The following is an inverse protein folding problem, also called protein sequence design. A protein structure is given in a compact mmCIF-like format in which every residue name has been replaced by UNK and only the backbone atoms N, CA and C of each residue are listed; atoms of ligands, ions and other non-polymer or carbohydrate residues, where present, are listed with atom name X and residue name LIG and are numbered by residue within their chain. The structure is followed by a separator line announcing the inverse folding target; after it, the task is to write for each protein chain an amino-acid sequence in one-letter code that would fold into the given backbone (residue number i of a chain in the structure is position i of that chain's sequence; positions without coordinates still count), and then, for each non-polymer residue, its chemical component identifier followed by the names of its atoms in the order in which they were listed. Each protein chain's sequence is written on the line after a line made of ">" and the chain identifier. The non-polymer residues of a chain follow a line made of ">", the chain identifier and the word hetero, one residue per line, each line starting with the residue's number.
data_IF_133355328583
#
_entry.id   IF_133355328583
#
_cell.length_a   1.000
_cell.length_b   1.000
_cell.length_c   1.000
_cell.angle_alpha   90.00
_cell.angle_beta   90.00
_cell.angle_gamma   90.00
#
_symmetry.space_group_name_H-M   'P 1'
#
loop_
_entity.id
_entity.type
_entity.pdbx_description
1 polymer ?
#
# COMPACT_ATOMS: atom_id res chain seq x y z
N UNK A 1 15.10 -23.09 -14.83
CA UNK A 1 14.99 -22.51 -13.84
C UNK A 1 15.06 -21.13 -14.43
N UNK A 2 15.14 -20.98 -15.62
CA UNK A 2 15.41 -19.49 -16.50
C UNK A 2 14.38 -18.43 -16.79
N UNK A 3 13.22 -20.24 -17.18
CA UNK A 3 11.53 -19.52 -17.18
C UNK A 3 10.91 -19.28 -15.99
N UNK A 4 11.49 -19.79 -14.75
CA UNK A 4 10.67 -19.36 -13.26
C UNK A 4 11.50 -17.95 -12.57
N UNK A 5 12.58 -17.65 -13.60
CA UNK A 5 12.96 -16.22 -13.14
C UNK A 5 12.15 -15.10 -13.45
N UNK A 6 11.68 -15.42 -15.10
CA UNK A 6 10.81 -14.04 -16.28
C UNK A 6 9.55 -14.53 -15.21
N UNK A 7 8.80 -15.25 -14.74
CA UNK A 7 7.73 -15.27 -14.38
C UNK A 7 7.79 -14.05 -13.05
N UNK A 8 8.88 -14.67 -12.09
CA UNK A 8 8.96 -13.76 -10.97
C UNK A 8 9.58 -11.79 -11.34
N UNK A 9 9.84 -11.81 -12.56
CA UNK A 9 9.58 -10.26 -12.77
C UNK A 9 8.15 -9.79 -13.22
N UNK A 10 7.30 -10.38 -13.15
CA UNK A 10 5.76 -9.92 -13.46
C UNK A 10 5.46 -9.11 -12.10
N UNK A 11 5.57 -9.99 -11.47
CA UNK A 11 5.46 -9.39 -9.98
C UNK A 11 6.19 -9.12 -8.60
N UNK A 12 6.32 -7.95 -8.19
CA UNK A 12 5.19 -7.52 -7.93
C UNK A 12 4.69 -6.12 -8.50
N UNK A 13 4.10 -5.39 -8.70
CA UNK A 13 3.20 -4.26 -8.76
C UNK A 13 3.97 -3.08 -8.06
N UNK A 14 5.20 -3.02 -8.31
CA UNK A 14 5.79 -1.43 -7.45
C UNK A 14 5.53 0.21 -7.64
N UNK A 15 4.36 0.37 -6.68
CA UNK A 15 3.89 1.49 -7.11
C UNK A 15 4.48 2.44 -6.89
N UNK A 16 6.30 2.35 -6.35
CA UNK A 16 6.66 3.77 -6.46
C UNK A 16 7.70 4.23 -7.62
N UNK A 17 7.52 3.02 -8.46
CA UNK A 17 8.39 2.99 -9.69
C UNK A 17 7.02 3.51 -10.84
N UNK A 18 5.93 3.00 -10.48
CA UNK A 18 5.25 3.17 -11.53
C UNK A 18 4.16 4.84 -11.29
N UNK A 19 4.28 5.72 -10.69
CA UNK A 19 3.85 7.00 -10.34
C UNK A 19 4.31 7.74 -12.13
N UNK A 20 3.68 6.94 -13.32
CA UNK A 20 4.14 7.31 -14.61
C UNK A 20 3.08 8.07 -15.37
N UNK A 21 3.37 8.71 -16.01
CA UNK A 21 3.11 9.59 -16.91
C UNK A 21 1.65 9.64 -17.44
N UNK A 22 0.78 9.45 -16.81
CA UNK A 22 -0.53 9.32 -17.31
C UNK A 22 -0.87 9.41 -18.79
N UNK A 23 -0.23 10.26 -18.90
CA UNK A 23 -0.19 10.84 -20.77
C UNK A 23 0.26 9.92 -22.05
N UNK A 24 0.93 9.16 -21.01
CA UNK A 24 1.60 8.09 -22.11
C UNK A 24 0.47 6.66 -22.28
N UNK A 25 -0.40 6.57 -21.05
CA UNK A 25 -1.27 5.70 -21.16
C UNK A 25 -2.85 6.17 -21.84
N UNK A 26 -3.04 7.37 -21.81
CA UNK A 26 -4.15 8.48 -22.03
C UNK A 26 -4.02 8.69 -24.16
N UNK A 27 -2.72 9.07 -24.57
CA UNK A 27 -2.50 9.03 -25.34
C UNK A 27 -2.61 7.98 -26.34
N UNK A 28 -2.51 6.69 -26.46
CA UNK A 28 -3.17 5.65 -27.45
C UNK A 28 -4.44 5.66 -27.07
N UNK A 29 -5.15 5.59 -25.79
CA UNK A 29 -6.73 5.05 -25.63
C UNK A 29 -7.54 6.52 -26.51
N UNK A 30 -6.96 7.93 -26.38
CA UNK A 30 -7.49 9.34 -27.32
C UNK A 30 -7.24 8.53 -28.54
N UNK A 31 -6.55 8.49 -29.12
CA UNK A 31 -6.28 7.78 -30.25
C UNK A 31 -7.22 6.89 -31.61
N UNK A 32 -7.23 5.79 -30.23
CA UNK A 32 -8.34 4.76 -30.30
C UNK A 32 -9.99 5.27 -30.37
N UNK A 33 -9.68 5.75 -29.01
CA UNK A 33 -11.42 6.83 -29.09
C UNK A 33 -11.81 7.56 -30.71
N UNK A 34 -11.06 8.58 -31.22
CA UNK A 34 -11.21 9.28 -32.12
C UNK A 34 -11.66 8.59 -33.19
N UNK A 35 -11.58 7.25 -33.35
CA UNK A 35 -12.17 6.53 -34.57
C UNK A 35 -13.41 5.68 -34.41
N UNK A 36 -13.79 5.98 -33.02
CA UNK A 36 -15.37 5.59 -32.86
C UNK A 36 -16.31 6.62 -33.33
N UNK A 37 -17.29 5.69 -34.10
CA UNK A 37 -18.82 6.47 -34.90
C UNK A 37 -19.17 7.49 -33.41
N UNK A 38 -20.01 8.86 -33.59
CA UNK A 38 -19.74 9.11 -32.23
C UNK A 38 -21.48 8.91 -31.76
N UNK A 39 -21.96 7.68 -32.37
CA UNK A 39 -23.11 7.37 -32.05
C UNK A 39 -22.79 6.35 -30.70
N UNK A 40 -21.14 5.88 -30.60
CA UNK A 40 -21.01 4.98 -29.59
C UNK A 40 -20.44 5.98 -28.05
N UNK A 41 -21.24 5.22 -27.16
CA UNK A 41 -20.61 5.81 -25.47
C UNK A 41 -20.01 5.23 -25.03
N UNK A 42 -18.71 6.10 -25.28
CA UNK A 42 -17.74 5.38 -23.88
C UNK A 42 -17.65 5.46 -22.48
N UNK A 43 -17.32 4.46 -21.78
CA UNK A 43 -17.47 4.61 -20.50
C UNK A 43 -16.25 3.93 -19.81
N UNK A 44 -15.25 4.78 -18.54
CA UNK A 44 -14.40 4.42 -18.24
C UNK A 44 -14.56 4.25 -16.61
N UNK A 45 -14.03 3.30 -15.99
CA UNK A 45 -13.74 3.01 -14.78
C UNK A 45 -12.51 2.91 -14.34
N UNK A 46 -12.02 4.15 -14.09
CA UNK A 46 -10.65 3.94 -13.47
C UNK A 46 -10.54 4.05 -12.31
N UNK A 47 -9.90 2.76 -12.20
CA UNK A 47 -9.26 2.07 -10.72
C UNK A 47 -8.05 2.86 -9.73
N UNK A 48 -7.29 2.06 -9.55
CA UNK A 48 -6.15 1.92 -8.37
C UNK A 48 -5.33 3.19 -9.03
N UNK A 49 -5.12 3.19 -10.16
CA UNK A 49 -4.41 4.94 -10.56
C UNK A 49 -4.65 6.19 -10.08
N UNK A 50 -6.22 6.43 -9.63
CA UNK A 50 -6.77 7.47 -9.06
C UNK A 50 -6.67 7.09 -7.65
N UNK A 51 -7.71 6.11 -7.69
CA UNK A 51 -7.68 5.72 -5.91
C UNK A 51 -6.87 5.40 -4.68
N UNK A 52 -5.36 4.94 -5.56
CA UNK A 52 -4.57 4.39 -4.85
C UNK A 52 -3.70 5.36 -3.77
N UNK A 53 -3.17 6.61 -5.06
CA UNK A 53 -2.45 8.01 -4.29
C UNK A 53 -3.40 8.73 -2.88
N UNK A 54 -4.85 8.25 -3.05
CA UNK A 54 -5.69 9.58 -2.43
C UNK A 54 -6.51 8.57 -1.02
N UNK A 55 -5.39 7.91 -0.26
CA UNK A 55 -4.93 7.72 1.05
C UNK A 55 -3.10 7.26 1.49
N UNK A 56 -3.27 7.16 2.54
CA UNK A 56 -1.85 6.27 3.21
C UNK A 56 -2.65 6.10 4.24
N UNK A 57 -2.01 4.90 4.77
CA UNK A 57 -2.28 4.44 6.28
C UNK A 57 -1.34 4.75 7.13
N UNK A 58 -1.35 4.73 8.73
CA UNK A 58 -0.40 5.00 9.53
C UNK A 58 -0.09 4.19 10.59
N UNK A 59 0.67 3.51 10.76
CA UNK A 59 0.62 2.08 11.98
C UNK A 59 1.70 2.64 12.74
N UNK A 60 1.93 2.34 14.11
CA UNK A 60 2.26 2.39 15.29
C UNK A 60 3.19 1.23 14.99
N UNK A 61 4.42 1.00 16.08
CA UNK A 61 5.96 0.31 16.04
C UNK A 61 4.84 -0.34 17.75
N UNK A 62 4.28 -2.01 17.86
CA UNK A 62 3.93 -1.72 19.43
C UNK A 62 5.17 -3.21 20.21
N UNK A 63 5.93 -3.83 18.97
CA UNK A 63 7.01 -4.24 19.20
C UNK A 63 8.14 -4.21 18.45
N UNK A 64 9.29 -4.35 18.57
CA UNK A 64 10.72 -4.52 18.38
C UNK A 64 11.50 -6.30 18.87
N UNK A 65 12.17 -6.61 18.08
CA UNK A 65 12.97 -7.36 18.50
C UNK A 65 14.50 -7.65 17.12
N UNK A 66 15.66 -7.83 17.40
CA UNK A 66 16.67 -8.18 16.56
C UNK A 66 16.97 -9.86 15.89
N UNK A 67 16.90 -10.29 14.96
CA UNK A 67 16.32 -11.45 14.89
C UNK A 67 17.73 -11.64 13.27
N UNK A 68 18.86 -12.83 13.78
CA UNK A 68 19.51 -12.88 12.35
C UNK A 68 20.22 -11.48 11.59
N UNK A 69 20.67 -10.87 12.35
CA UNK A 69 21.67 -9.05 12.04
C UNK A 69 19.93 -8.23 11.36
N UNK A 70 18.90 -8.40 11.18
CA UNK A 70 18.07 -7.31 10.70
C UNK A 70 17.15 -7.04 12.09
N UNK A 71 16.80 -5.78 12.17
CA UNK A 71 15.46 -5.46 12.89
C UNK A 71 13.71 -5.84 12.55
N UNK A 72 13.55 -6.41 13.52
CA UNK A 72 11.54 -6.60 13.18
C UNK A 72 11.14 -5.92 13.91
N UNK A 73 9.99 -5.34 13.19
CA UNK A 73 9.15 -4.32 13.94
C UNK A 73 7.70 -4.82 13.54
N UNK A 74 7.00 -4.62 14.68
CA UNK A 74 5.76 -5.35 14.76
C UNK A 74 4.81 -4.19 14.92
N UNK A 75 3.84 -3.93 13.91
CA UNK A 75 3.13 -2.81 13.90
C UNK A 75 1.55 -2.85 14.27
N UNK A 76 0.94 -2.53 14.69
CA UNK A 76 -0.55 -2.21 15.09
C UNK A 76 -1.62 -2.18 13.83
N UNK A 77 -1.14 -2.62 12.40
CA UNK A 77 -1.48 -2.90 11.24
C UNK A 77 -0.96 -3.75 10.30
N UNK A 78 -1.43 -4.82 9.40
CA UNK A 78 -0.59 -5.66 8.45
C UNK A 78 -1.53 -6.10 7.47
N UNK A 79 -1.35 -7.16 6.94
CA UNK A 79 -1.66 -7.78 5.45
C UNK A 79 -3.06 -7.80 5.69
N UNK A 80 -3.63 -8.78 7.24
CA UNK A 80 -5.26 -8.37 7.66
C UNK A 80 -6.14 -7.06 7.25
N UNK A 81 -5.09 -5.99 7.81
CA UNK A 81 -5.61 -4.97 7.79
C UNK A 81 -5.33 -4.47 6.37
N UNK A 82 -4.81 -2.66 6.75
CA UNK A 82 -4.94 -1.51 5.37
C UNK A 82 -3.76 -2.18 4.40
N UNK A 83 -2.71 -3.67 4.77
CA UNK A 83 -1.90 -4.24 4.06
C UNK A 83 -2.25 -4.94 2.92
N UNK A 84 -3.67 -5.37 2.75
CA UNK A 84 -4.37 -6.53 2.58
C UNK A 84 -4.52 -7.11 0.95
N UNK A 85 -3.76 -5.55 0.37
CA UNK A 85 -3.87 -5.86 -0.92
C UNK A 85 -2.84 -6.95 -1.51
N UNK A 86 -1.73 -7.04 -0.50
CA UNK A 86 -0.52 -7.76 -0.40
C UNK A 86 -1.03 -9.45 -1.01
N UNK A 87 -2.34 -10.15 0.07
CA UNK A 87 -2.74 -10.86 -0.66
C UNK A 87 -3.67 -11.29 -1.55
N UNK A 88 -4.54 -10.29 -1.91
CA UNK A 88 -5.29 -10.13 -3.31
C UNK A 88 -4.58 -9.49 -4.75
N UNK A 89 -3.68 -9.14 -4.65
CA UNK A 89 -3.10 -8.42 -5.91
C UNK A 89 -1.63 -8.45 -5.75
N UNK A 90 -1.12 -9.30 -4.65
CA UNK A 90 0.61 -9.24 -4.91
C UNK A 90 0.96 -7.90 -4.85
N UNK A 91 0.12 -6.67 -3.73
CA UNK A 91 0.79 -5.28 -4.20
C UNK A 91 1.78 -4.86 -3.10
N UNK A 92 3.01 -4.67 -3.66
CA UNK A 92 3.88 -4.21 -2.31
C UNK A 92 3.76 -2.00 -2.44
N UNK A 93 3.83 -2.20 -1.00
CA UNK A 93 3.50 -0.90 -1.08
C UNK A 93 4.53 0.20 -0.18
N UNK A 94 4.86 1.33 -0.81
CA UNK A 94 6.01 2.29 -0.78
C UNK A 94 5.70 2.68 0.89
N UNK A 95 7.05 2.07 1.85
CA UNK A 95 6.48 2.73 3.65
C UNK A 95 7.83 3.38 3.10
N UNK A 96 7.43 4.19 4.76
CA UNK A 96 8.76 5.02 5.59
C UNK A 96 8.52 5.09 7.30
N UNK A 97 9.67 6.24 7.69
CA UNK A 97 9.54 5.95 8.96
C UNK A 97 9.16 7.38 8.99
N UNK A 98 8.60 7.65 10.25
CA UNK A 98 9.06 9.42 10.71
C UNK A 98 9.96 9.63 11.57
N UNK A 99 10.91 9.35 11.51
CA UNK A 99 12.31 9.13 12.08
C UNK A 99 13.71 9.00 11.36
N UNK A 100 14.49 9.97 11.49
CA UNK A 100 15.47 10.02 11.39
C UNK A 100 16.59 9.04 11.66
N UNK A 101 18.03 8.86 10.89
CA UNK A 101 18.61 8.00 11.56
C UNK A 101 19.22 7.23 10.75
N UNK A 102 20.79 6.48 11.29
CA UNK A 102 21.47 6.01 10.28
C UNK A 102 20.41 4.48 9.50
N UNK A 103 20.61 4.12 8.51
CA UNK A 103 19.45 3.56 7.82
C UNK A 103 20.23 1.54 8.57
N UNK A 104 18.76 0.82 9.04
CA UNK A 104 19.55 -0.74 8.75
C UNK A 104 18.85 -1.49 8.55
N UNK A 105 19.08 -2.66 8.05
CA UNK A 105 18.46 -3.91 7.58
C UNK A 105 17.09 -4.23 8.25
N UNK A 106 15.92 -4.27 7.76
CA UNK A 106 14.66 -4.33 8.62
C UNK A 106 13.65 -4.77 8.10
N UNK A 107 12.60 -5.82 8.88
CA UNK A 107 11.02 -6.23 8.32
C UNK A 107 9.98 -5.70 9.40
N UNK A 108 9.60 -5.26 8.44
CA UNK A 108 7.80 -4.75 8.94
C UNK A 108 6.77 -5.84 9.24
N UNK A 109 6.60 -6.40 10.26
CA UNK A 109 5.44 -7.63 10.44
C UNK A 109 4.50 -6.67 11.18
N UNK A 110 2.68 -7.50 10.75
CA UNK A 110 1.71 -7.02 11.62
C UNK A 110 1.84 -7.22 13.15
N UNK A 111 0.16 -7.46 13.23
CA UNK A 111 0.10 -7.62 14.71
C UNK A 111 0.06 -8.90 14.69
N UNK A 112 -0.43 -9.99 14.35
CA UNK A 112 -1.20 -11.71 14.13
C UNK A 112 0.02 -12.26 14.18
N UNK A 113 -0.36 -13.57 14.41
CA UNK A 113 0.39 -14.84 15.35
C UNK A 113 0.91 -15.62 13.84
N UNK A 114 0.31 -15.05 12.28
CA UNK A 114 0.08 -15.84 11.64
C UNK A 114 1.58 -15.79 10.56
N UNK A 115 2.33 -16.28 10.04
CA UNK A 115 3.77 -16.28 9.69
C UNK A 115 3.82 -15.32 8.29
N UNK A 116 2.14 -15.11 7.70
CA UNK A 116 2.01 -14.57 6.06
C UNK A 116 2.01 -12.81 6.69
N UNK A 117 1.72 -12.60 8.11
CA UNK A 117 1.64 -10.88 8.34
C UNK A 117 2.65 -10.26 8.10
N UNK A 118 3.53 -10.65 7.23
CA UNK A 118 4.71 -9.64 7.08
C UNK A 118 4.65 -8.66 5.80
N UNK A 119 4.93 -7.25 6.67
CA UNK A 119 4.29 -5.90 5.58
C UNK A 119 5.14 -5.84 4.11
N UNK A 120 6.55 -6.13 4.77
CA UNK A 120 7.74 -6.10 3.94
C UNK A 120 9.05 -6.54 4.45
N UNK A 121 9.75 -7.05 3.55
CA UNK A 121 11.37 -7.58 3.61
C UNK A 121 12.54 -7.05 3.06
N UNK A 122 13.53 -7.17 4.11
CA UNK A 122 15.20 -6.04 3.10
C UNK A 122 14.74 -4.89 2.93
N UNK A 123 14.27 -3.92 3.93
CA UNK A 123 13.70 -2.48 3.86
C UNK A 123 15.32 -2.23 4.91
N UNK A 124 15.26 -1.13 4.07
CA UNK A 124 16.50 -0.03 5.29
C UNK A 124 15.70 0.80 5.80
N UNK A 125 15.68 1.16 7.22
CA UNK A 125 15.05 2.08 7.98
C UNK A 125 15.77 2.67 8.74
N UNK A 126 15.55 3.56 9.64
CA UNK A 126 16.59 3.82 10.87
C UNK A 126 16.01 3.00 12.32
N UNK A 127 16.75 3.22 13.25
CA UNK A 127 16.29 2.62 14.17
C UNK A 127 15.13 2.89 14.87
N UNK A 128 13.91 2.00 15.04
CA UNK A 128 12.35 2.33 15.70
C UNK A 128 12.52 2.06 16.69
N UNK A 129 11.62 2.95 17.87
CA UNK A 129 11.13 2.45 18.93
C UNK A 129 9.73 2.06 18.64
N UNK A 130 9.33 1.66 20.16
CA UNK A 130 7.59 1.52 20.22
C UNK A 130 6.91 2.96 19.98
N UNK A 131 6.42 3.04 19.89
CA UNK A 131 5.90 4.33 19.68
C UNK A 131 6.06 5.20 18.29
N UNK A 132 7.01 5.01 17.35
CA UNK A 132 7.21 5.35 16.29
C UNK A 132 5.95 4.65 15.47
N UNK A 133 6.14 5.85 14.00
CA UNK A 133 5.18 5.73 13.34
C UNK A 133 5.87 5.39 11.83
N UNK A 134 5.33 4.55 11.30
CA UNK A 134 5.43 4.22 9.87
C UNK A 134 4.24 4.42 8.63
N UNK A 135 4.64 4.66 7.58
CA UNK A 135 3.59 5.76 7.14
C UNK A 135 3.93 5.17 5.46
N UNK A 136 2.55 4.00 4.98
CA UNK A 136 2.12 3.53 3.92
C UNK A 136 1.88 3.98 3.05
N UNK A 137 2.11 4.03 1.58
CA UNK A 137 1.47 4.93 0.97
C UNK A 137 0.91 4.64 -0.21
N UNK A 138 0.47 4.82 -1.17
CA UNK A 138 -0.73 4.44 -1.91
C UNK A 138 -1.72 3.64 -1.75
N UNK A 139 -2.30 3.67 -0.54
CA UNK A 139 -3.37 3.08 0.09
C UNK A 139 -5.02 3.05 -0.53
N UNK A 140 -5.21 3.80 -1.06
CA UNK A 140 -6.42 4.43 -1.30
C UNK A 140 -7.41 3.25 -2.43
N UNK A 141 -6.45 2.10 -2.48
CA UNK A 141 -7.23 1.06 -3.38
C UNK A 141 -7.19 -0.23 -2.85
N UNK A 142 -8.26 -1.10 -2.70
CA UNK A 142 -8.08 -2.40 -2.34
C UNK A 142 -6.91 -2.74 -1.22
N UNK A 143 -7.28 -1.83 -0.32
CA UNK A 143 -6.65 -1.79 1.17
C UNK A 143 -7.54 -1.99 2.41
N UNK A 144 -8.28 -0.78 2.86
CA UNK A 144 -9.68 -1.11 4.28
C UNK A 144 -10.63 -1.80 3.64
N UNK A 145 -10.72 -1.66 2.15
CA UNK A 145 -11.76 -2.18 1.93
C UNK A 145 -12.35 -3.65 1.56
N UNK A 146 -10.76 -4.03 1.69
CA UNK A 146 -10.69 -5.35 1.56
C UNK A 146 -10.02 -5.96 2.96
N UNK A 147 -9.79 -5.50 4.12
CA UNK A 147 -9.20 -5.28 5.55
C UNK A 147 -10.36 -6.49 6.24
N UNK A 148 -9.65 -7.15 7.29
CA UNK A 148 -10.76 -7.79 7.64
C UNK A 148 -10.36 -7.87 9.54
N UNK A 149 -11.21 -8.26 10.27
CA UNK A 149 -10.69 -8.28 11.66
C UNK A 149 -10.05 -9.75 12.73
N UNK A 150 -9.64 -9.86 11.66
CA UNK A 150 -8.69 -11.21 11.75
C UNK A 150 -7.88 -10.88 13.38
N UNK A 151 -8.20 -12.16 13.95
CA UNK A 151 -7.14 -12.37 15.29
C UNK A 151 -8.01 -11.31 16.49
N UNK A 152 -9.33 -10.63 15.87
CA UNK A 152 -10.32 -9.17 16.29
C UNK A 152 -9.02 -8.58 16.71
N UNK A 153 -8.15 -7.90 16.26
CA UNK A 153 -7.43 -6.60 15.51
C UNK A 153 -8.70 -5.52 14.66
N UNK A 154 -8.57 -4.38 15.24
CA UNK A 154 -9.93 -3.72 14.45
C UNK A 154 -9.20 -3.39 12.96
N UNK A 155 -9.82 -3.20 12.40
CA UNK A 155 -9.60 -2.20 11.42
C UNK A 155 -9.13 -0.66 11.68
N UNK A 156 -8.36 -0.36 10.91
CA UNK A 156 -7.75 0.78 10.96
C UNK A 156 -9.07 2.25 11.01
N UNK A 157 -8.72 3.03 11.69
CA UNK A 157 -9.69 4.17 11.89
C UNK A 157 -9.76 5.18 10.47
N UNK A 158 -10.10 5.37 9.77
CA UNK A 158 -10.40 6.52 8.52
C UNK A 158 -10.54 7.72 8.53
N UNK A 159 -9.39 8.34 8.50
CA UNK A 159 -9.92 9.90 8.68
C UNK A 159 -9.74 10.56 6.88
N UNK A 160 -10.58 11.28 7.09
CA UNK A 160 -10.84 12.27 6.01
C UNK A 160 -9.84 13.26 6.35
N UNK A 161 -9.08 13.68 5.59
CA UNK A 161 -7.98 15.35 5.76
C UNK A 161 -8.10 15.93 4.63
N UNK A 162 -7.85 17.26 4.55
CA UNK A 162 -8.14 18.34 3.55
C UNK A 162 -9.77 18.36 2.89
N UNK A 163 -10.64 18.13 3.56
CA UNK A 163 -12.07 18.82 3.64
C UNK A 163 -12.25 20.15 3.27
N UNK A 164 -12.77 20.25 2.28
CA UNK A 164 -13.30 21.76 1.71
C UNK A 164 -14.82 22.25 2.71
N UNK A 165 -14.93 24.00 2.99
CA UNK A 165 -15.06 24.00 3.96
C UNK A 165 -17.24 23.66 3.45
N UNK A 166 -18.08 23.22 3.65
CA UNK A 166 -19.27 22.18 3.42
C UNK A 166 -19.34 21.11 2.63
N UNK A 167 -18.22 20.14 2.94
CA UNK A 167 -18.25 18.78 3.27
C UNK A 167 -18.77 18.19 4.18
N UNK A 168 -20.10 17.38 4.46
CA UNK A 168 -20.67 17.14 5.45
C UNK A 168 -20.91 15.72 5.29
N UNK A 169 -19.26 15.14 4.62
CA UNK A 169 -19.31 13.73 4.41
C UNK A 169 -19.19 12.98 6.28
N UNK A 170 -20.26 12.77 6.95
CA UNK A 170 -19.08 11.59 7.86
C UNK A 170 -19.10 10.19 7.41
N UNK A 171 -17.64 9.46 7.75
CA UNK A 171 -17.02 8.89 7.63
C UNK A 171 -17.92 7.80 8.78
N UNK A 172 -18.97 6.96 8.47
CA UNK A 172 -18.96 5.91 9.55
C UNK A 172 -18.14 4.73 9.96
#
# INVERSE_FOLDING_TARGET
>A
QADLEKEKTNYPIDYAERAQDIGRFCAPIRRALARLPRRVRVIAEPGRFIAGPAAIAVASVMGRAQREGHWWYYLDDGVYGSYSGQHYDHARYPVSALRDGPLLPAVLAGPTCDSIDVIAENLMLPQLRVGDLIVGREMGAYTWACASEFNFFPRATVVAVNRRAGDSGGVS
#
